data_IF_164503138793
#
_entry.id   IF_164503138793
#
_cell.length_a   1.000
_cell.length_b   1.000
_cell.length_c   1.000
_cell.angle_alpha   90.00
_cell.angle_beta   90.00
_cell.angle_gamma   90.00
#
_symmetry.space_group_name_H-M   'P 1'
#
loop_
_entity.id
_entity.type
_entity.pdbx_description
1 polymer ?
#
# COMPACT_ATOMS: atom_id res chain seq x y z
N UNK A 1 16.17 18.00 -27.38
CA UNK A 1 16.37 17.56 -26.03
C UNK A 1 15.34 16.56 -25.16
N UNK A 2 15.56 15.61 -25.07
CA UNK A 2 13.90 14.94 -24.40
C UNK A 2 13.86 15.48 -23.11
N UNK A 3 12.34 15.10 -22.83
CA UNK A 3 11.48 16.02 -21.65
C UNK A 3 11.40 14.61 -20.64
N UNK A 4 11.29 15.07 -19.65
CA UNK A 4 11.10 13.74 -17.99
C UNK A 4 9.88 14.64 -18.01
N UNK A 5 9.01 13.16 -18.13
CA UNK A 5 7.64 13.01 -17.56
C UNK A 5 7.64 12.50 -16.11
N UNK A 6 6.59 13.30 -15.24
CA UNK A 6 6.70 12.49 -13.87
C UNK A 6 4.57 11.79 -13.67
N UNK A 7 4.86 10.99 -13.50
CA UNK A 7 3.63 10.10 -13.56
C UNK A 7 2.71 10.62 -12.48
N UNK A 8 3.16 10.65 -11.35
CA UNK A 8 2.75 11.37 -9.87
C UNK A 8 1.57 12.75 -10.71
N UNK A 9 2.17 14.00 -10.91
CA UNK A 9 2.46 15.38 -11.35
C UNK A 9 1.51 15.04 -13.05
N UNK A 10 1.44 14.31 -13.80
CA UNK A 10 0.94 14.15 -14.96
C UNK A 10 1.59 14.97 -16.10
N UNK A 11 2.57 16.25 -15.58
CA UNK A 11 3.48 16.80 -16.25
C UNK A 11 4.71 16.06 -16.54
N UNK A 12 5.24 17.45 -17.93
CA UNK A 12 6.30 17.62 -18.47
C UNK A 12 7.47 18.33 -17.47
N UNK A 13 9.03 17.97 -17.29
CA UNK A 13 9.63 18.85 -17.21
C UNK A 13 10.90 18.46 -17.48
N UNK A 14 12.01 19.99 -17.52
CA UNK A 14 13.33 19.87 -18.18
C UNK A 14 14.02 18.26 -17.91
N UNK A 15 15.00 17.14 -18.54
CA UNK A 15 15.52 16.69 -18.26
C UNK A 15 16.72 16.96 -18.04
N UNK A 16 16.89 17.33 -16.64
CA UNK A 16 17.81 17.77 -15.88
C UNK A 16 17.31 17.17 -14.62
N UNK A 17 19.18 16.78 -13.85
CA UNK A 17 19.12 16.02 -12.65
C UNK A 17 18.51 17.06 -11.58
N UNK A 18 18.81 18.55 -11.68
CA UNK A 18 18.50 18.99 -10.46
C UNK A 18 17.33 19.80 -10.77
N UNK A 19 16.56 19.60 -11.61
CA UNK A 19 15.14 20.09 -12.24
C UNK A 19 14.35 18.86 -11.23
N UNK A 20 14.98 17.86 -12.05
CA UNK A 20 14.13 16.83 -11.41
C UNK A 20 14.30 16.86 -9.68
N UNK A 21 14.92 16.49 -8.91
CA UNK A 21 15.15 16.65 -7.64
C UNK A 21 14.71 17.61 -7.28
N UNK A 22 14.53 18.70 -7.58
CA UNK A 22 13.62 20.18 -7.15
C UNK A 22 11.88 19.37 -6.82
N UNK A 23 11.97 19.22 -8.38
CA UNK A 23 10.39 18.50 -8.87
C UNK A 23 9.79 17.65 -7.45
N UNK A 24 10.69 16.60 -7.07
CA UNK A 24 10.88 15.52 -6.57
C UNK A 24 10.30 16.10 -5.25
N UNK A 25 10.84 17.09 -4.84
CA UNK A 25 11.02 17.87 -3.55
C UNK A 25 10.05 18.78 -3.22
N UNK A 26 9.44 19.28 -4.04
CA UNK A 26 8.37 19.91 -4.06
C UNK A 26 6.66 19.23 -3.60
N UNK A 27 6.39 20.54 -2.43
CA UNK A 27 5.12 19.92 -2.22
C UNK A 27 3.64 19.61 -2.98
N UNK A 28 3.75 20.01 -3.99
CA UNK A 28 2.61 19.63 -4.95
C UNK A 28 2.94 18.11 -5.34
N UNK A 29 4.02 17.84 -5.94
CA UNK A 29 4.51 16.55 -6.36
C UNK A 29 4.46 15.55 -4.80
N UNK A 30 4.60 15.74 -3.53
CA UNK A 30 4.68 15.25 -2.41
C UNK A 30 3.13 14.87 -2.27
N UNK A 31 2.15 16.17 -2.24
CA UNK A 31 0.55 15.23 -2.24
C UNK A 31 0.40 14.84 -3.35
N UNK A 32 0.22 14.79 -4.63
CA UNK A 32 0.53 14.19 -5.55
C UNK A 32 0.62 12.78 -5.92
N UNK A 33 2.11 12.39 -5.33
CA UNK A 33 2.46 10.67 -4.72
C UNK A 33 1.53 9.94 -3.66
N UNK A 34 1.11 11.07 -2.79
CA UNK A 34 0.32 10.35 -1.89
C UNK A 34 -0.95 10.25 -2.21
N UNK A 35 -1.47 11.12 -3.18
CA UNK A 35 -3.10 10.60 -3.25
C UNK A 35 -2.55 9.48 -4.59
N UNK A 36 -1.96 9.59 -5.41
CA UNK A 36 -1.57 8.23 -6.08
C UNK A 36 -1.26 7.00 -5.16
N UNK A 37 -0.73 7.21 -4.14
CA UNK A 37 -0.39 6.04 -3.35
C UNK A 37 -1.69 4.99 -2.37
N UNK A 38 -2.59 5.96 -2.38
CA UNK A 38 -3.63 6.15 -1.19
C UNK A 38 -4.49 4.46 -1.76
N UNK A 39 -4.78 4.64 -3.06
CA UNK A 39 -5.09 3.47 -4.22
C UNK A 39 -4.37 2.60 -3.70
N UNK A 40 -3.51 2.34 -3.41
CA UNK A 40 -2.36 1.02 -2.87
C UNK A 40 -2.76 0.82 -1.41
N UNK A 41 -3.35 1.66 -0.18
CA UNK A 41 -2.96 1.28 0.59
C UNK A 41 -3.99 -0.03 0.92
N UNK A 42 -3.79 -0.36 2.47
CA UNK A 42 -4.75 -1.94 2.97
C UNK A 42 -6.20 -0.95 3.55
N UNK A 43 -7.05 -1.88 2.55
CA UNK A 43 -8.55 -1.25 3.08
C UNK A 43 -8.90 -1.04 4.53
N UNK A 44 -7.93 -2.30 5.16
CA UNK A 44 -7.87 -2.10 6.68
C UNK A 44 -7.52 -1.21 7.28
N UNK A 45 -6.60 -0.50 7.15
CA UNK A 45 -6.29 0.78 6.97
C UNK A 45 -6.65 2.21 7.18
N UNK A 46 -7.30 1.93 5.75
CA UNK A 46 -7.87 2.84 5.47
C UNK A 46 -9.18 3.23 6.48
N UNK A 47 -9.96 2.01 6.67
CA UNK A 47 -11.62 1.97 7.35
C UNK A 47 -11.01 2.43 8.81
N UNK A 48 -9.58 1.68 9.43
CA UNK A 48 -9.42 1.81 10.67
C UNK A 48 -8.94 3.66 10.98
N UNK A 49 -7.96 4.13 9.79
CA UNK A 49 -8.37 5.43 10.27
C UNK A 49 -9.12 6.32 9.93
N UNK A 50 -10.11 6.37 8.76
CA UNK A 50 -11.19 6.73 8.26
C UNK A 50 -12.61 7.00 9.27
N UNK A 51 -12.85 5.65 10.07
CA UNK A 51 -13.71 5.55 11.56
C UNK A 51 -13.59 6.45 12.70
N UNK A 52 -12.34 6.59 12.71
CA UNK A 52 -11.73 7.07 13.61
C UNK A 52 -12.07 9.25 13.49
N UNK A 53 -11.79 9.41 12.57
CA UNK A 53 -12.17 10.65 11.96
C UNK A 53 -13.65 11.00 11.94
N UNK A 54 -14.06 12.23 12.52
CA UNK A 54 -15.30 12.84 12.19
C UNK A 54 -15.85 13.37 10.53
N UNK A 55 -17.00 12.73 10.28
CA UNK A 55 -17.64 13.26 8.97
C UNK A 55 -17.16 14.44 8.55
N UNK A 56 -16.74 15.24 7.62
CA UNK A 56 -16.55 16.50 6.91
C UNK A 56 -17.75 16.94 5.93
N UNK A 57 -18.47 17.49 7.18
CA UNK A 57 -20.06 18.83 6.51
C UNK A 57 -19.41 19.20 5.22
N UNK A 58 -18.77 19.82 5.08
CA UNK A 58 -18.10 20.80 3.94
C UNK A 58 -17.95 19.91 2.66
N UNK A 59 -17.21 18.69 3.01
CA UNK A 59 -17.23 18.02 1.76
C UNK A 59 -18.51 17.02 1.40
N UNK A 60 -19.27 16.88 2.28
CA UNK A 60 -21.02 16.46 1.92
C UNK A 60 -21.65 17.96 1.32
N UNK A 61 -21.81 19.09 1.74
CA UNK A 61 -22.17 20.40 1.23
C UNK A 61 -22.10 20.61 0.20
N UNK A 62 -20.83 20.80 -0.33
CA UNK A 62 -20.64 21.06 -2.03
C UNK A 62 -19.25 20.79 -2.00
N UNK A 63 -18.16 21.30 -1.71
CA UNK A 63 -16.48 20.78 -2.00
C UNK A 63 -16.01 21.13 -0.41
N UNK A 64 -14.73 20.57 -0.47
CA UNK A 64 -13.76 20.43 0.57
C UNK A 64 -12.73 20.81 -0.17
N UNK A 65 -11.63 21.78 0.10
CA UNK A 65 -10.44 22.34 -0.61
C UNK A 65 -9.75 21.59 -0.31
N UNK A 66 -9.40 21.00 0.92
CA UNK A 66 -8.72 20.05 1.37
C UNK A 66 -8.33 18.59 0.71
N UNK A 67 -9.82 18.48 0.22
CA UNK A 67 -9.64 17.05 -0.60
C UNK A 67 -8.91 16.14 0.56
N UNK A 68 -8.29 15.26 -0.12
CA UNK A 68 -7.50 13.79 0.34
C UNK A 68 -6.26 14.30 1.68
N UNK A 69 -6.39 16.02 1.92
CA UNK A 69 -5.30 15.57 3.40
C UNK A 69 -6.62 16.40 4.03
N UNK A 70 -7.49 16.71 3.87
CA UNK A 70 -8.58 16.60 5.09
C UNK A 70 -8.46 15.59 6.16
N UNK A 71 -8.59 16.31 7.67
CA UNK A 71 -8.55 15.58 8.87
C UNK A 71 -9.78 15.30 9.18
N UNK A 72 -10.62 15.13 8.70
CA UNK A 72 -12.53 14.45 8.69
C UNK A 72 -12.58 13.88 7.38
N UNK A 73 -13.39 12.85 7.65
CA UNK A 73 -13.71 11.54 6.93
C UNK A 73 -14.22 12.10 5.95
N UNK A 74 -14.13 12.23 5.04
CA UNK A 74 -14.48 11.79 3.14
C UNK A 74 -15.66 10.92 2.71
N UNK A 75 -16.23 9.77 3.61
CA UNK A 75 -16.95 8.92 3.09
C UNK A 75 -18.20 8.57 3.73
N UNK A 76 -18.99 8.20 3.17
CA UNK A 76 -20.24 8.16 3.70
C UNK A 76 -20.78 6.95 4.31
N UNK A 77 -21.64 6.88 5.19
CA UNK A 77 -21.72 5.05 6.16
C UNK A 77 -21.60 4.54 5.07
N UNK A 78 -22.43 4.09 4.01
CA UNK A 78 -22.60 3.24 2.84
C UNK A 78 -21.22 2.84 2.35
N UNK A 79 -20.34 4.11 1.81
CA UNK A 79 -19.06 3.69 1.55
C UNK A 79 -17.81 3.07 2.40
N UNK A 80 -18.11 3.18 3.77
CA UNK A 80 -17.38 2.96 5.22
C UNK A 80 -18.07 1.18 5.08
N UNK A 81 -19.32 0.63 5.00
CA UNK A 81 -19.95 -0.48 4.95
C UNK A 81 -18.74 -1.09 3.99
N UNK A 82 -18.51 -0.11 2.66
CA UNK A 82 -18.17 -1.07 1.27
C UNK A 82 -16.82 -1.44 1.50
N UNK A 83 -16.14 -0.26 2.34
CA UNK A 83 -15.05 -0.71 2.59
C UNK A 83 -14.80 -1.63 3.08
N UNK A 84 -15.55 -2.10 4.75
CA UNK A 84 -15.59 -3.06 5.64
C UNK A 84 -15.42 -4.50 4.53
N UNK A 85 -16.35 -4.27 3.53
CA UNK A 85 -16.81 -5.43 3.12
C UNK A 85 -15.77 -6.04 2.17
N UNK A 86 -14.52 -5.61 1.43
CA UNK A 86 -13.48 -5.10 1.12
C UNK A 86 -12.53 -5.78 1.95
N UNK A 87 -12.40 -4.85 2.57
CA UNK A 87 -11.24 -6.04 3.71
C UNK A 87 -11.43 -7.18 4.28
N UNK A 88 -12.44 -7.28 4.77
CA UNK A 88 -13.33 -8.78 4.83
C UNK A 88 -12.32 -9.27 4.02
N UNK A 89 -12.81 -9.16 2.43
CA UNK A 89 -12.64 -10.56 1.27
C UNK A 89 -10.71 -10.26 1.31
N UNK A 90 -10.34 -9.33 1.24
CA UNK A 90 -8.76 -9.06 1.25
C UNK A 90 -8.10 -10.53 2.45
N UNK A 91 -8.93 -10.18 3.64
CA UNK A 91 -8.45 -11.12 4.44
C UNK A 91 -8.56 -12.29 4.13
N UNK A 92 -10.18 -12.75 3.60
CA UNK A 92 -10.39 -13.68 3.35
C UNK A 92 -9.35 -14.83 2.28
N UNK A 93 -9.27 -13.64 1.56
CA UNK A 93 -7.89 -14.07 0.06
C UNK A 93 -6.96 -14.04 0.62
N UNK A 94 -6.28 -14.02 1.55
CA UNK A 94 -4.64 -13.92 2.35
C UNK A 94 -4.82 -14.94 3.08
N UNK A 95 -5.94 -15.79 3.61
CA UNK A 95 -5.89 -16.61 4.20
C UNK A 95 -5.67 -17.77 3.77
N UNK A 96 -6.70 -17.36 2.25
CA UNK A 96 -6.24 -18.72 1.50
C UNK A 96 -5.24 -19.20 0.69
N UNK A 97 -4.37 -17.89 0.48
CA UNK A 97 -3.21 -17.74 -0.10
C UNK A 97 -2.00 -18.49 0.69
N UNK A 98 -2.63 -18.44 2.17
CA UNK A 98 -1.86 -19.14 3.04
C UNK A 98 -1.78 -20.49 3.08
N UNK A 99 -2.79 -21.07 2.91
CA UNK A 99 -3.34 -22.10 2.47
C UNK A 99 -3.00 -23.25 1.75
N UNK A 100 -2.68 -22.51 0.73
CA UNK A 100 -2.46 -22.55 -0.74
C UNK A 100 -1.04 -23.32 -0.86
N UNK A 101 -0.69 -22.18 0.24
CA UNK A 101 0.92 -22.18 0.40
C UNK A 101 1.27 -23.50 0.85
N UNK A 102 1.24 -24.45 0.93
CA UNK A 102 1.95 -26.00 1.25
C UNK A 102 2.96 -25.73 -0.39
N UNK A 103 4.21 -25.39 0.16
CA UNK A 103 5.00 -25.37 -0.61
C UNK A 103 5.75 -26.47 -1.21
N UNK A 104 5.72 -27.40 -2.32
CA UNK A 104 6.21 -28.48 -2.66
C UNK A 104 7.35 -28.81 -1.80
N UNK A 105 7.69 -30.20 -1.24
CA UNK A 105 8.90 -30.86 -0.25
C UNK A 105 10.60 -29.98 -0.81
N UNK A 106 10.70 -29.81 -2.03
CA UNK A 106 11.69 -28.83 -2.65
C UNK A 106 11.89 -27.19 -2.70
N UNK A 107 10.86 -26.90 -2.29
CA UNK A 107 10.54 -25.30 -1.85
C UNK A 107 10.52 -24.96 -0.51
N UNK A 108 10.14 -26.03 0.58
CA UNK A 108 10.08 -25.51 2.33
C UNK A 108 11.18 -24.68 2.24
N UNK A 109 11.16 -24.14 3.73
CA UNK A 109 12.59 -23.25 4.07
C UNK A 109 13.19 -24.52 4.96
N UNK A 110 14.47 -24.62 4.72
CA UNK A 110 15.55 -25.29 5.11
C UNK A 110 15.23 -25.62 6.62
N UNK A 111 15.14 -26.74 7.04
CA UNK A 111 14.95 -26.96 8.53
C UNK A 111 15.93 -27.52 9.22
N UNK A 112 16.65 -26.36 9.64
CA UNK A 112 18.28 -26.24 10.76
C UNK A 112 18.26 -27.35 11.50
N UNK A 113 16.79 -27.25 12.53
CA UNK A 113 17.24 -28.41 13.70
C UNK A 113 17.21 -29.82 13.01
N UNK A 114 16.32 -30.07 11.82
CA UNK A 114 16.94 -31.72 11.35
C UNK A 114 18.22 -31.94 10.93
N UNK A 115 18.72 -30.67 10.44
CA UNK A 115 20.74 -30.78 9.79
C UNK A 115 21.23 -31.16 11.07
N UNK A 116 20.65 -30.10 12.58
CA UNK A 116 22.15 -29.96 13.46
C UNK A 116 21.92 -31.99 14.25
N UNK A 117 20.66 -32.47 14.19
CA UNK A 117 20.63 -33.83 14.41
C UNK A 117 20.92 -35.04 13.65
N UNK A 118 21.54 -34.41 12.58
CA UNK A 118 22.47 -35.56 11.53
C UNK A 118 23.67 -35.53 12.11
N UNK A 119 24.09 -36.61 12.61
CA UNK A 119 25.36 -37.09 12.92
C UNK A 119 25.82 -37.04 11.92
N UNK A 120 27.14 -35.87 11.11
CA UNK A 120 27.81 -36.27 10.31
C UNK A 120 28.95 -37.45 10.45
N UNK A 121 29.23 -37.87 11.27
CA UNK A 121 30.20 -39.11 11.88
C UNK A 121 29.45 -40.33 11.16
N UNK A 122 28.87 -40.10 9.31
CA UNK A 122 29.33 -42.09 8.50
C UNK A 122 30.35 -42.31 8.89
N UNK A 123 30.63 -43.34 9.58
CA UNK A 123 32.36 -44.14 9.01
C UNK A 123 32.40 -44.31 7.62
N UNK A 124 32.71 -43.64 6.66
CA UNK A 124 33.30 -44.04 5.18
C UNK A 124 33.80 -45.35 5.52
N UNK A 125 33.16 -46.60 5.24
CA UNK A 125 33.77 -47.95 5.25
C UNK A 125 35.34 -48.32 4.72
#
# INVERSE_FOLDING_TARGET
GKRYYCDYCCCYIKNDMNIRKLHNAGQSHAMAKTFYMRRFEDPLKVLTEERAKLVCNRYFSNYCKFELTCNLSHYSDHQLQQLEVLAKNKRKRNRNKKKIRRLPPSLEPLQLAKLLQTDWTTKWG
#
